data_IF_719651742858
#
_entry.id   IF_719651742858
#
_cell.length_a   1.000
_cell.length_b   1.000
_cell.length_c   1.000
_cell.angle_alpha   90.00
_cell.angle_beta   90.00
_cell.angle_gamma   90.00
#
_symmetry.space_group_name_H-M   'P 1'
#
loop_
_entity.id
_entity.type
_entity.pdbx_description
1 polymer ?
#
# COMPACT_ATOMS: atom_id res chain seq x y z
N UNK A 1 14.97 31.42 -8.46
CA UNK A 1 15.43 29.96 -9.27
C UNK A 1 16.56 29.08 -8.92
N UNK A 2 16.04 27.94 -9.02
CA UNK A 2 17.53 27.09 -9.34
C UNK A 2 17.62 26.59 -10.24
N UNK A 3 19.06 26.26 -10.96
CA UNK A 3 19.38 25.58 -12.05
C UNK A 3 19.26 24.07 -11.51
N UNK A 4 18.35 23.36 -12.16
CA UNK A 4 17.83 22.69 -12.50
C UNK A 4 17.83 21.67 -14.07
N UNK A 5 18.52 20.79 -14.12
CA UNK A 5 18.92 19.73 -15.17
C UNK A 5 17.38 19.20 -16.19
N UNK A 6 16.55 18.57 -15.26
CA UNK A 6 15.31 17.51 -15.95
C UNK A 6 14.09 18.57 -15.06
N UNK A 7 12.95 18.13 -15.68
CA UNK A 7 11.87 18.68 -14.74
C UNK A 7 11.14 19.78 -15.42
N UNK A 8 10.09 20.05 -14.28
CA UNK A 8 9.17 20.83 -15.16
C UNK A 8 10.29 22.55 -14.73
N UNK A 9 11.27 22.78 -13.79
CA UNK A 9 11.75 23.62 -14.04
C UNK A 9 13.19 23.66 -14.24
N UNK A 10 13.35 22.66 -15.19
CA UNK A 10 14.59 22.38 -16.40
C UNK A 10 15.03 24.37 -16.81
N UNK A 11 16.14 24.38 -16.89
CA UNK A 11 16.62 25.13 -17.55
C UNK A 11 16.60 25.66 -18.44
N UNK A 12 15.74 26.64 -19.39
CA UNK A 12 15.72 26.96 -21.04
C UNK A 12 16.48 27.75 -21.49
N UNK A 13 17.43 28.58 -20.97
CA UNK A 13 18.03 29.73 -21.47
C UNK A 13 19.13 28.36 -23.12
N UNK A 14 19.47 28.61 -23.57
CA UNK A 14 20.07 28.28 -24.92
C UNK A 14 21.88 27.98 -23.95
N UNK A 15 21.97 29.08 -23.38
CA UNK A 15 23.28 29.22 -22.55
C UNK A 15 22.99 28.44 -21.46
N UNK A 16 24.38 27.80 -20.67
CA UNK A 16 24.27 27.51 -19.61
C UNK A 16 24.27 28.88 -18.73
N UNK A 17 24.38 28.76 -17.40
CA UNK A 17 24.74 29.88 -16.10
C UNK A 17 25.94 30.54 -16.11
N UNK A 18 26.96 29.62 -16.29
CA UNK A 18 28.52 29.40 -16.70
C UNK A 18 28.66 30.55 -17.81
N UNK A 19 28.15 29.77 -18.74
CA UNK A 19 28.13 30.32 -20.04
C UNK A 19 28.01 31.69 -20.63
N UNK A 20 26.37 32.17 -19.77
CA UNK A 20 26.29 33.73 -19.59
C UNK A 20 27.03 34.41 -19.05
N UNK A 21 27.74 33.70 -17.61
CA UNK A 21 28.36 35.26 -17.16
C UNK A 21 30.05 35.20 -17.15
N UNK A 22 30.34 34.10 -18.24
CA UNK A 22 31.53 34.72 -18.72
C UNK A 22 31.41 35.16 -20.03
N UNK A 23 30.24 35.38 -20.80
CA UNK A 23 29.88 36.31 -21.93
C UNK A 23 30.03 37.38 -21.63
N UNK A 24 29.32 37.57 -20.45
CA UNK A 24 29.26 39.15 -19.95
C UNK A 24 30.51 39.60 -19.44
N UNK A 25 31.58 38.68 -18.18
CA UNK A 25 32.58 39.00 -18.22
C UNK A 25 33.54 39.47 -19.29
N UNK A 26 33.55 39.05 -20.50
CA UNK A 26 34.34 39.39 -21.56
C UNK A 26 33.50 40.25 -22.13
N UNK A 27 32.79 40.86 -22.60
CA UNK A 27 32.11 41.73 -22.89
C UNK A 27 32.28 42.99 -21.87
N UNK A 28 32.33 42.74 -20.90
CA UNK A 28 32.70 44.21 -19.71
C UNK A 28 34.24 44.11 -19.52
N UNK A 29 35.00 43.07 -20.41
CA UNK A 29 36.45 42.83 -20.73
C UNK A 29 37.01 42.86 -18.93
N UNK A 30 36.58 41.76 -18.31
CA UNK A 30 36.82 41.47 -17.02
C UNK A 30 37.62 39.98 -17.51
N UNK A 31 38.76 39.71 -16.84
CA UNK A 31 39.23 37.74 -16.13
C UNK A 31 37.61 37.21 -16.04
N UNK A 32 38.20 35.91 -16.83
CA UNK A 32 36.73 35.16 -16.78
C UNK A 32 36.59 34.62 -15.26
N UNK A 33 35.23 34.47 -14.94
CA UNK A 33 34.79 33.78 -13.68
C UNK A 33 36.00 32.71 -13.11
N UNK A 34 35.67 32.64 -12.20
CA UNK A 34 36.89 31.56 -11.41
C UNK A 34 36.09 30.67 -10.31
N UNK A 35 35.54 29.72 -10.67
CA UNK A 35 34.28 28.62 -9.51
C UNK A 35 35.95 27.70 -8.33
N UNK A 36 35.21 28.60 -6.84
CA UNK A 36 35.85 27.37 -6.17
C UNK A 36 34.87 26.96 -4.72
N UNK A 37 34.51 25.62 -4.57
CA UNK A 37 33.88 25.52 -3.16
C UNK A 37 33.36 26.93 -2.37
N UNK A 38 32.19 26.60 -2.67
CA UNK A 38 31.76 27.89 -1.89
C UNK A 38 31.97 29.34 -2.30
N UNK A 39 32.82 29.71 -2.66
CA UNK A 39 32.87 30.74 -4.02
C UNK A 39 33.51 31.24 -5.28
N UNK A 40 32.62 32.20 -5.66
CA UNK A 40 32.96 32.83 -6.86
C UNK A 40 33.91 33.84 -7.34
N UNK A 41 35.07 34.29 -8.09
CA UNK A 41 35.84 35.13 -7.99
C UNK A 41 35.24 35.73 -9.37
N UNK A 42 34.68 37.21 -9.43
CA UNK A 42 34.85 37.62 -10.68
C UNK A 42 35.50 39.05 -10.78
N UNK A 43 36.54 38.82 -11.60
CA UNK A 43 37.55 40.21 -11.54
C UNK A 43 38.09 40.17 -10.25
N UNK A 44 37.78 41.31 -9.25
CA UNK A 44 38.42 41.80 -8.15
C UNK A 44 37.98 41.10 -7.34
N UNK A 45 35.94 41.13 -7.21
CA UNK A 45 35.12 40.81 -6.26
C UNK A 45 35.16 39.31 -6.17
N UNK A 46 35.01 38.83 -5.30
CA UNK A 46 34.97 37.14 -4.22
C UNK A 46 33.45 37.12 -3.86
N UNK A 47 32.45 36.44 -4.24
CA UNK A 47 31.31 36.19 -3.49
C UNK A 47 31.39 34.81 -3.23
N UNK A 48 30.83 35.09 -1.72
CA UNK A 48 30.34 33.73 -1.20
C UNK A 48 29.40 33.07 -1.30
N UNK A 49 29.10 32.07 -2.07
CA UNK A 49 27.86 31.12 -2.84
C UNK A 49 27.60 29.95 -1.73
N UNK A 50 26.19 29.80 -1.17
CA UNK A 50 25.80 28.70 -0.31
C UNK A 50 25.80 27.02 -1.18
N UNK A 51 26.54 26.31 -0.95
CA UNK A 51 26.22 25.24 -1.48
C UNK A 51 26.44 24.03 -1.06
N UNK A 52 25.26 23.06 -1.09
CA UNK A 52 25.05 22.09 -0.81
C UNK A 52 26.22 21.31 -1.32
N UNK A 53 26.87 20.56 -0.32
CA UNK A 53 28.06 19.69 -1.02
C UNK A 53 27.90 17.90 -1.59
N UNK A 54 26.54 17.78 -2.02
CA UNK A 54 25.78 16.55 -2.62
C UNK A 54 26.12 16.67 -3.92
N UNK A 55 26.15 17.23 -4.26
CA UNK A 55 25.53 17.58 -6.24
C UNK A 55 27.40 17.52 -6.73
N UNK A 56 26.80 16.83 -7.95
CA UNK A 56 27.97 17.01 -8.95
C UNK A 56 28.44 18.65 -9.60
N UNK A 57 29.80 18.22 -9.57
CA UNK A 57 30.66 19.31 -9.48
C UNK A 57 30.62 20.36 -10.64
N UNK A 58 29.43 19.74 -11.65
CA UNK A 58 28.92 20.60 -12.72
C UNK A 58 27.70 21.14 -12.94
N UNK A 59 27.17 20.33 -11.73
CA UNK A 59 25.91 21.29 -11.38
C UNK A 59 25.90 22.63 -10.75
N UNK A 60 26.94 22.50 -9.18
CA UNK A 60 27.50 23.46 -8.40
C UNK A 60 28.34 24.24 -9.22
N UNK A 61 28.92 23.87 -10.23
CA UNK A 61 29.14 25.55 -10.61
C UNK A 61 28.02 26.17 -11.79
N UNK A 62 26.94 25.33 -12.24
CA UNK A 62 25.79 26.34 -12.68
C UNK A 62 25.32 27.09 -11.41
N UNK A 63 25.16 26.55 -10.70
CA UNK A 63 24.14 26.85 -9.79
C UNK A 63 24.92 28.14 -9.17
N UNK A 64 25.97 28.10 -8.82
CA UNK A 64 26.91 29.52 -8.45
C UNK A 64 27.16 30.63 -9.35
N UNK A 65 27.19 30.15 -10.72
CA UNK A 65 27.02 31.20 -11.95
C UNK A 65 25.68 31.90 -11.74
N UNK A 66 24.65 31.03 -11.57
CA UNK A 66 23.14 31.94 -12.26
C UNK A 66 22.94 32.55 -10.30
N UNK A 67 23.92 32.28 -9.08
CA UNK A 67 23.72 33.21 -8.10
C UNK A 67 24.59 34.52 -8.49
N UNK A 68 25.35 34.61 -9.24
CA UNK A 68 26.07 35.45 -9.45
C UNK A 68 25.60 36.35 -10.62
N UNK A 69 24.47 36.06 -11.42
CA UNK A 69 23.68 36.62 -12.36
C UNK A 69 22.17 37.16 -11.45
N UNK A 70 21.73 36.46 -10.95
CA UNK A 70 20.92 37.22 -9.95
C UNK A 70 21.30 38.88 -9.76
N UNK A 71 22.67 39.00 -8.96
CA UNK A 71 23.51 39.87 -8.37
C UNK A 71 24.30 40.38 -9.16
N UNK A 72 24.52 40.02 -10.60
CA UNK A 72 24.84 41.60 -11.74
C UNK A 72 25.04 42.63 -11.04
N UNK A 73 23.73 43.24 -11.06
CA UNK A 73 23.74 43.95 -10.59
C UNK A 73 24.66 44.92 -9.80
N UNK A 74 24.74 44.48 -9.04
CA UNK A 74 25.75 44.48 -7.56
C UNK A 74 26.95 45.06 -7.69
N UNK A 75 27.70 44.12 -9.01
CA UNK A 75 28.88 44.88 -9.74
C UNK A 75 29.16 46.05 -9.86
N UNK A 76 30.51 47.00 -10.23
CA UNK A 76 30.50 48.25 -10.75
C UNK A 76 29.93 48.39 -11.97
N UNK A 77 29.94 47.15 -13.25
CA UNK A 77 29.61 47.50 -14.42
C UNK A 77 28.11 46.56 -14.46
N UNK A 78 27.44 46.65 -13.92
CA UNK A 78 26.65 45.32 -13.23
C UNK A 78 25.47 46.03 -13.95
N UNK A 79 24.09 45.78 -14.18
CA UNK A 79 23.10 45.63 -14.55
C UNK A 79 22.01 44.88 -13.90
N UNK A 80 20.44 45.04 -14.54
CA UNK A 80 19.62 44.47 -13.79
C UNK A 80 19.61 43.45 -14.93
N UNK A 81 19.97 42.02 -14.76
CA UNK A 81 19.69 41.19 -15.81
C UNK A 81 18.58 40.96 -15.99
N UNK A 82 17.49 40.49 -15.16
CA UNK A 82 15.86 40.47 -15.57
C UNK A 82 14.87 41.25 -14.86
N UNK A 83 14.70 42.27 -15.95
CA UNK A 83 13.62 43.38 -15.73
C UNK A 83 12.10 42.68 -15.01
N UNK A 84 11.34 42.21 -14.25
CA UNK A 84 10.36 41.61 -14.15
C UNK A 84 9.04 42.49 -14.74
N UNK A 85 8.63 42.10 -16.19
CA UNK A 85 7.71 42.46 -17.02
C UNK A 85 7.24 41.04 -17.41
N UNK A 86 5.99 41.12 -16.13
CA UNK A 86 5.00 39.88 -15.95
C UNK A 86 3.96 40.34 -16.33
N UNK A 87 3.35 40.48 -17.43
CA UNK A 87 2.02 40.91 -18.18
C UNK A 87 1.01 39.92 -17.44
N UNK A 88 -0.30 40.76 -16.48
CA UNK A 88 -1.49 39.77 -15.85
C UNK A 88 -2.37 39.37 -16.65
N UNK A 89 -3.21 38.76 -17.42
CA UNK A 89 -4.43 39.02 -18.16
C UNK A 89 -5.61 37.92 -17.29
N UNK A 90 -6.49 38.52 -16.88
CA UNK A 90 -7.49 37.55 -16.35
C UNK A 90 -8.39 36.95 -17.40
N UNK A 91 -8.68 35.55 -17.61
CA UNK A 91 -9.24 34.98 -18.09
C UNK A 91 -11.19 34.33 -17.89
N UNK A 92 -11.69 34.74 -18.98
CA UNK A 92 -12.92 35.19 -18.86
C UNK A 92 -13.98 33.49 -19.83
N UNK A 93 -15.46 33.13 -19.13
CA UNK A 93 -15.50 32.29 -20.09
C UNK A 93 -16.65 33.06 -20.51
N UNK A 94 -17.28 33.03 -22.22
CA UNK A 94 -18.11 33.60 -22.99
C UNK A 94 -19.68 33.00 -22.23
N UNK A 95 -19.71 32.10 -21.88
CA UNK A 95 -20.65 31.27 -21.26
C UNK A 95 -21.12 32.34 -19.95
N UNK A 96 -20.30 32.85 -19.04
CA UNK A 96 -20.35 33.52 -17.81
C UNK A 96 -19.54 34.81 -18.07
N UNK A 97 -19.81 35.98 -18.75
CA UNK A 97 -19.23 37.11 -19.09
C UNK A 97 -19.70 37.87 -17.62
N UNK A 98 -18.60 38.90 -17.51
CA UNK A 98 -18.08 39.51 -16.34
C UNK A 98 -17.16 38.54 -14.98
N UNK A 99 -17.71 37.42 -15.22
CA UNK A 99 -17.00 36.42 -14.19
C UNK A 99 -15.71 35.50 -14.44
N UNK A 100 -14.75 36.36 -13.80
CA UNK A 100 -13.40 35.84 -13.75
C UNK A 100 -13.31 34.24 -13.35
N UNK A 101 -12.74 33.56 -14.16
CA UNK A 101 -11.96 32.33 -13.76
C UNK A 101 -11.01 31.92 -13.36
N UNK A 102 -10.17 32.73 -13.77
CA UNK A 102 -8.47 32.83 -13.58
C UNK A 102 -7.07 33.68 -14.24
N UNK A 103 -6.24 33.65 -14.31
CA UNK A 103 -5.39 34.41 -14.42
C UNK A 103 -3.88 34.08 -15.27
N UNK A 104 -3.84 34.52 -16.25
CA UNK A 104 -2.89 34.25 -16.83
C UNK A 104 -1.70 35.09 -16.58
N UNK A 105 -0.43 34.53 -15.92
CA UNK A 105 0.97 35.54 -16.17
C UNK A 105 1.52 35.22 -17.19
N UNK A 106 2.64 36.23 -17.97
CA UNK A 106 3.07 35.82 -19.26
C UNK A 106 4.39 37.07 -19.03
N UNK A 107 5.34 35.91 -19.91
CA UNK A 107 6.61 37.38 -19.75
C UNK A 107 7.04 36.88 -21.38
N UNK A 108 7.84 37.97 -22.01
CA UNK A 108 8.16 37.45 -23.16
C UNK A 108 9.68 37.57 -23.41
N UNK A 109 10.25 36.71 -24.00
CA UNK A 109 11.83 36.92 -23.92
C UNK A 109 12.06 36.58 -25.17
N UNK A 110 13.25 37.71 -25.57
CA UNK A 110 13.28 37.87 -26.87
C UNK A 110 15.13 37.63 -27.10
N UNK A 111 14.94 36.42 -28.21
CA UNK A 111 16.20 35.68 -28.78
C UNK A 111 16.69 36.54 -29.51
N UNK A 112 18.32 37.23 -29.39
CA UNK A 112 18.56 37.14 -30.95
C UNK A 112 19.06 35.72 -31.68
N UNK A 113 18.92 36.67 -33.97
CA UNK A 113 18.53 35.79 -34.67
C UNK A 113 20.10 34.70 -34.16
N UNK A 114 21.36 35.57 -33.90
CA UNK A 114 22.85 35.45 -34.10
C UNK A 114 23.52 33.79 -32.92
N UNK A 115 22.11 33.74 -31.96
CA UNK A 115 22.32 33.20 -30.77
C UNK A 115 21.91 31.39 -31.10
N UNK A 116 21.75 30.52 -30.52
CA UNK A 116 21.22 29.48 -30.48
C UNK A 116 20.01 29.45 -30.00
N UNK A 117 19.36 28.70 -30.80
CA UNK A 117 17.57 29.12 -30.76
C UNK A 117 16.99 28.47 -29.45
N UNK A 118 16.22 28.89 -28.87
CA UNK A 118 15.66 28.61 -27.74
C UNK A 118 14.79 27.12 -27.92
N UNK A 119 15.19 26.21 -26.68
CA UNK A 119 14.49 24.69 -26.90
C UNK A 119 13.14 24.46 -27.27
N UNK A 120 12.61 23.19 -27.41
CA UNK A 120 10.84 23.49 -27.82
C UNK A 120 10.17 23.38 -26.90
N UNK A 121 9.18 24.40 -27.51
CA UNK A 121 7.92 24.54 -26.75
C UNK A 121 7.83 23.52 -25.62
N UNK A 122 7.10 24.33 -24.16
CA UNK A 122 7.22 23.72 -23.13
C UNK A 122 5.62 22.74 -23.34
N UNK A 123 5.42 21.62 -23.80
CA UNK A 123 4.21 20.72 -23.60
C UNK A 123 3.47 21.02 -22.36
N UNK A 124 1.99 21.87 -22.92
CA UNK A 124 1.40 22.35 -22.04
C UNK A 124 -0.29 21.43 -22.17
N UNK A 125 -0.36 20.42 -22.87
CA UNK A 125 -1.19 19.46 -22.83
C UNK A 125 -1.47 19.07 -21.24
N UNK A 126 -3.01 18.84 -21.35
CA UNK A 126 -2.91 18.20 -20.04
C UNK A 126 -2.45 16.58 -19.78
N UNK A 127 -1.58 16.77 -18.66
CA UNK A 127 -0.76 15.34 -18.48
C UNK A 127 -1.80 14.05 -18.19
N UNK A 128 -1.42 12.81 -18.68
CA UNK A 128 -2.16 12.06 -19.26
C UNK A 128 -1.64 11.06 -17.65
N UNK A 129 -2.77 10.60 -16.88
CA UNK A 129 -2.39 9.63 -15.94
C UNK A 129 -1.55 8.50 -16.77
N UNK A 130 -0.70 7.29 -16.01
CA UNK A 130 -0.56 6.69 -16.08
C UNK A 130 -0.67 5.22 -15.29
N UNK A 131 -1.07 3.61 -16.14
CA UNK A 131 -1.11 2.94 -15.52
C UNK A 131 -0.15 1.83 -14.43
N UNK A 132 -0.54 1.66 -13.93
CA UNK A 132 0.32 1.08 -12.73
C UNK A 132 -0.55 -0.27 -12.28
N UNK A 133 0.46 -1.17 -11.61
CA UNK A 133 0.02 -2.62 -10.92
C UNK A 133 0.67 -2.27 -9.69
N UNK A 134 -0.16 -3.05 -8.46
CA UNK A 134 0.38 -2.62 -7.24
C UNK A 134 0.55 -3.81 -6.51
N UNK A 135 1.64 -4.63 -6.58
CA UNK A 135 1.51 -5.73 -5.71
C UNK A 135 1.83 -6.10 -4.75
N UNK A 136 1.04 -6.54 -3.83
CA UNK A 136 1.05 -6.58 -2.28
C UNK A 136 1.15 -8.06 -1.40
N UNK A 137 2.26 -8.62 -1.06
CA UNK A 137 2.13 -10.06 -0.38
C UNK A 137 2.07 -9.80 0.94
N UNK A 138 0.88 -10.07 1.81
CA UNK A 138 1.16 -10.80 2.91
C UNK A 138 1.56 -11.74 3.24
N UNK A 139 2.89 -11.62 3.80
CA UNK A 139 3.38 -12.76 4.88
C UNK A 139 2.93 -13.51 5.58
N UNK A 140 3.24 -12.55 6.74
CA UNK A 140 2.77 -12.75 8.29
C UNK A 140 2.43 -11.74 8.39
N UNK A 141 1.71 -11.96 10.03
CA UNK A 141 1.12 -11.35 10.99
C UNK A 141 1.50 -11.83 12.42
N UNK A 142 1.65 -11.04 13.17
CA UNK A 142 2.70 -11.31 14.49
C UNK A 142 1.91 -10.27 15.68
N UNK A 143 1.65 -10.66 17.15
CA UNK A 143 0.90 -10.34 18.19
C UNK A 143 -0.47 -9.44 17.51
N UNK A 144 -1.59 -10.01 17.19
CA UNK A 144 -2.19 -9.99 16.75
C UNK A 144 -3.34 -10.11 17.83
N UNK A 145 -3.88 -9.17 18.37
CA UNK A 145 -5.39 -9.38 19.58
C UNK A 145 -6.05 -10.57 19.11
N UNK A 146 -6.53 -11.30 20.38
CA UNK A 146 -7.20 -12.59 20.37
C UNK A 146 -8.25 -11.89 20.83
N UNK A 147 -9.36 -12.79 20.42
CA UNK A 147 -10.61 -12.47 20.61
C UNK A 147 -11.31 -13.70 21.35
N UNK A 148 -10.99 -14.57 20.72
CA UNK A 148 -12.03 -15.99 21.30
C UNK A 148 -11.25 -16.67 22.23
N UNK A 149 -12.09 -17.46 22.84
CA UNK A 149 -11.91 -18.97 23.61
C UNK A 149 -12.12 -20.14 22.66
N UNK A 150 -11.18 -20.64 22.91
CA UNK A 150 -11.23 -21.98 22.59
C UNK A 150 -12.16 -22.76 23.18
N UNK A 151 -13.38 -23.68 22.52
CA UNK A 151 -14.30 -24.20 22.97
C UNK A 151 -13.98 -25.24 24.30
N UNK A 152 -12.58 -25.82 23.74
CA UNK A 152 -12.25 -27.25 24.28
C UNK A 152 -11.31 -27.18 25.38
N UNK A 153 -10.42 -25.94 25.59
CA UNK A 153 -9.26 -25.63 26.17
C UNK A 153 -9.43 -24.08 26.99
N UNK A 154 -10.70 -23.40 26.72
CA UNK A 154 -10.47 -22.26 27.37
C UNK A 154 -9.62 -21.18 27.23
N UNK A 155 -8.71 -21.69 26.11
CA UNK A 155 -7.60 -20.97 25.96
C UNK A 155 -7.55 -19.70 24.60
N UNK A 156 -7.43 -18.54 24.86
CA UNK A 156 -7.57 -17.62 23.95
C UNK A 156 -6.75 -17.92 22.48
N UNK A 157 -8.01 -17.33 21.54
CA UNK A 157 -7.03 -18.03 19.99
C UNK A 157 -7.54 -16.94 18.91
N UNK A 158 -7.66 -16.81 17.63
CA UNK A 158 -8.06 -16.57 16.60
C UNK A 158 -7.82 -17.08 15.43
N UNK A 159 -9.19 -17.01 14.13
CA UNK A 159 -9.25 -17.04 13.05
C UNK A 159 -8.75 -16.11 12.09
N UNK A 160 -7.44 -15.38 12.39
CA UNK A 160 -6.37 -14.51 11.46
C UNK A 160 -6.89 -14.39 10.03
N UNK A 161 -7.54 -13.26 9.35
CA UNK A 161 -7.12 -12.88 7.94
C UNK A 161 -6.94 -11.45 7.88
N UNK A 162 -6.76 -11.46 6.42
CA UNK A 162 -6.02 -9.59 6.04
C UNK A 162 -7.19 -9.28 4.91
N UNK A 163 -7.44 -8.12 5.32
CA UNK A 163 -8.64 -7.72 3.95
C UNK A 163 -7.79 -6.34 3.28
N UNK A 164 -7.58 -6.07 1.91
CA UNK A 164 -6.78 -4.69 1.70
C UNK A 164 -7.87 -4.32 0.58
N UNK A 165 -7.20 -3.03 0.18
CA UNK A 165 -7.83 -2.27 -1.12
C UNK A 165 -7.37 -0.99 -0.88
N UNK A 166 -7.02 -0.61 -2.31
CA UNK A 166 -6.47 0.66 -3.10
C UNK A 166 -7.74 1.40 -2.82
N UNK A 167 -7.31 3.01 -2.18
CA UNK A 167 -8.74 3.89 -2.47
C UNK A 167 -9.51 4.09 -3.70
N UNK A 168 -10.62 4.16 -3.81
CA UNK A 168 -11.44 4.17 -5.23
C UNK A 168 -10.92 2.93 -6.53
N UNK A 169 -10.53 2.09 -5.88
CA UNK A 169 -10.91 0.79 -6.86
C UNK A 169 -11.90 0.45 -5.73
N UNK A 170 -12.82 -0.76 -6.50
CA UNK A 170 -14.23 -1.39 -5.97
C UNK A 170 -13.46 -2.66 -5.32
N UNK A 171 -11.96 -3.07 -6.07
CA UNK A 171 -11.37 -4.39 -5.31
C UNK A 171 -11.07 -4.26 -3.89
N UNK A 172 -11.42 -4.63 -3.41
CA UNK A 172 -11.18 -5.33 -2.27
C UNK A 172 -11.25 -7.00 -2.07
N UNK A 173 -9.72 -7.03 -1.62
CA UNK A 173 -8.63 -8.40 -1.84
C UNK A 173 -8.97 -9.16 -0.20
N UNK A 174 -9.02 -10.65 0.21
CA UNK A 174 -8.72 -10.89 1.34
C UNK A 174 -7.96 -12.10 1.40
N UNK A 175 -6.88 -12.85 2.06
CA UNK A 175 -6.36 -13.91 2.10
C UNK A 175 -7.14 -14.91 2.41
N UNK A 176 -6.66 -16.11 2.94
CA UNK A 176 -7.52 -17.21 2.93
C UNK A 176 -7.33 -16.77 4.71
N UNK A 177 -8.16 -17.88 5.17
CA UNK A 177 -8.11 -17.75 6.71
C UNK A 177 -7.11 -18.59 7.73
N UNK A 178 -6.19 -18.11 8.53
CA UNK A 178 -5.74 -18.67 9.51
C UNK A 178 -5.88 -19.22 10.66
N UNK A 179 -6.42 -20.02 10.90
CA UNK A 179 -7.26 -20.95 11.90
C UNK A 179 -6.37 -21.29 13.51
N UNK A 180 -7.04 -21.01 13.92
CA UNK A 180 -6.54 -21.14 15.53
C UNK A 180 -5.05 -20.72 16.24
N UNK A 181 -5.25 -19.72 15.32
CA UNK A 181 -3.79 -18.72 16.59
C UNK A 181 -3.58 -18.15 18.08
N UNK A 182 -2.95 -19.25 18.08
CA UNK A 182 -2.83 -19.11 19.76
C UNK A 182 -1.62 -18.05 20.31
N UNK A 183 -1.19 -17.36 19.47
CA UNK A 183 0.16 -16.44 19.65
C UNK A 183 -0.24 -14.91 19.17
N UNK A 184 -0.99 -14.97 18.22
CA UNK A 184 -1.84 -13.71 17.28
C UNK A 184 -0.77 -14.04 15.70
N UNK A 185 0.24 -14.97 15.63
CA UNK A 185 0.60 -15.46 14.59
C UNK A 185 -0.32 -16.11 13.54
N UNK A 186 0.20 -15.55 12.30
CA UNK A 186 -0.76 -15.59 10.92
C UNK A 186 0.27 -16.00 9.77
N UNK A 187 0.22 -16.76 9.25
CA UNK A 187 0.93 -17.26 7.82
C UNK A 187 0.07 -17.50 6.70
N UNK A 188 0.45 -16.58 5.58
CA UNK A 188 -0.54 -16.06 4.97
C UNK A 188 0.18 -16.48 3.09
N UNK A 189 1.39 -15.88 3.23
CA UNK A 189 1.92 -15.96 1.67
C UNK A 189 1.43 -16.07 0.59
N UNK A 190 0.42 -14.71 0.83
CA UNK A 190 -0.59 -14.13 -0.36
C UNK A 190 -0.52 -13.17 -0.69
N UNK A 191 -1.10 -12.88 -2.27
CA UNK A 191 -1.03 -11.82 -2.96
C UNK A 191 -1.90 -11.36 -3.57
N UNK A 192 -1.92 -9.79 -3.14
CA UNK A 192 -3.08 -9.19 -3.65
C UNK A 192 -2.67 -8.40 -5.06
N UNK A 193 -3.31 -7.93 -5.96
CA UNK A 193 -2.79 -7.14 -7.27
C UNK A 193 -3.77 -6.20 -7.04
N UNK A 194 -3.55 -5.01 -7.73
CA UNK A 194 -4.21 -3.54 -7.80
C UNK A 194 -3.89 -3.63 -9.00
N UNK A 195 -4.85 -1.97 -9.96
CA UNK A 195 -4.74 -1.84 -11.12
C UNK A 195 -5.12 -0.54 -10.91
N UNK A 196 -4.47 0.85 -10.95
CA UNK A 196 -5.08 1.95 -11.18
C UNK A 196 -3.80 2.72 -11.80
N UNK A 197 -4.72 4.10 -12.38
CA UNK A 197 -4.14 4.92 -13.50
C UNK A 197 -3.67 6.40 -12.06
N UNK A 198 -2.37 6.56 -11.96
CA UNK A 198 -1.53 7.25 -11.18
C UNK A 198 -0.96 8.79 -11.97
N UNK A 199 -1.34 10.22 -11.92
CA UNK A 199 -0.76 11.30 -12.02
C UNK A 199 0.40 11.79 -10.84
N UNK A 200 1.35 11.15 -11.66
CA UNK A 200 2.77 12.24 -10.92
C UNK A 200 2.69 13.39 -10.28
N UNK A 201 2.37 13.83 -11.35
CA UNK A 201 2.58 15.83 -11.02
C UNK A 201 2.01 16.08 -9.82
N UNK A 202 0.37 15.32 -9.98
CA UNK A 202 -0.52 15.51 -8.63
C UNK A 202 -0.40 14.94 -7.34
N UNK A 203 0.20 13.64 -7.47
CA UNK A 203 0.66 12.57 -6.77
C UNK A 203 -1.06 11.96 -6.32
N UNK A 204 -1.86 11.71 -7.01
CA UNK A 204 -2.99 11.37 -7.15
C UNK A 204 -3.50 9.61 -8.20
N UNK A 205 -4.45 9.30 -7.66
CA UNK A 205 -4.85 8.32 -8.53
C UNK A 205 -6.11 8.98 -9.30
N UNK A 206 -6.00 8.66 -10.39
CA UNK A 206 -7.38 9.23 -11.13
C UNK A 206 -8.29 7.79 -11.48
N UNK A 207 -9.70 8.10 -11.58
CA UNK A 207 -9.99 7.56 -11.63
C UNK A 207 -11.34 7.78 -12.70
N UNK A 208 -11.91 7.37 -13.62
CA UNK A 208 -12.63 7.96 -14.55
C UNK A 208 -14.05 6.71 -14.45
N UNK A 209 -15.03 7.58 -14.05
CA UNK A 209 -16.43 6.72 -13.89
C UNK A 209 -17.09 7.32 -15.26
N UNK A 210 -18.46 6.24 -15.26
CA UNK A 210 -19.40 6.59 -16.78
C UNK A 210 -20.56 6.66 -15.60
N UNK A 211 -21.43 7.96 -15.58
CA UNK A 211 -22.60 7.88 -14.53
C UNK A 211 -23.44 6.72 -14.81
N UNK A 212 -23.14 6.48 -16.18
CA UNK A 212 -24.32 5.17 -16.44
C UNK A 212 -23.91 4.61 -18.00
N UNK A 213 -23.88 3.12 -18.53
CA UNK A 213 -23.61 2.92 -18.94
C UNK A 213 -24.09 3.20 -20.54
N UNK A 214 -25.01 4.24 -20.46
CA UNK A 214 -25.52 5.24 -21.60
C UNK A 214 -25.27 6.18 -21.48
N UNK A 215 -24.32 7.07 -20.72
CA UNK A 215 -23.82 8.49 -20.07
C UNK A 215 -22.88 8.72 -21.43
N UNK A 216 -22.44 9.13 -22.09
CA UNK A 216 -21.37 9.46 -23.08
C UNK A 216 -20.32 10.36 -22.44
N UNK A 217 -20.27 11.03 -20.64
CA UNK A 217 -20.15 11.48 -19.94
C UNK A 217 -19.13 11.04 -19.26
N UNK A 218 -17.75 11.09 -19.26
CA UNK A 218 -16.62 10.28 -18.52
C UNK A 218 -16.26 11.49 -17.09
N UNK A 219 -16.81 11.29 -16.01
CA UNK A 219 -16.55 12.12 -15.17
C UNK A 219 -15.03 11.68 -14.52
N UNK A 220 -13.97 12.06 -14.16
CA UNK A 220 -12.75 12.04 -13.92
C UNK A 220 -12.50 12.49 -12.19
N UNK A 221 -12.32 11.74 -11.69
CA UNK A 221 -12.51 12.00 -9.96
C UNK A 221 -11.21 11.45 -9.36
N UNK A 222 -10.04 12.08 -8.07
CA UNK A 222 -8.89 12.41 -8.25
C UNK A 222 -8.56 12.29 -6.86
N UNK A 223 -8.18 11.36 -6.46
CA UNK A 223 -7.72 10.58 -4.54
C UNK A 223 -6.29 10.11 -4.49
N UNK A 224 -6.50 10.77 -3.11
CA UNK A 224 -5.22 10.03 -2.78
C UNK A 224 -4.96 8.62 -3.01
N UNK A 225 -3.51 8.32 -2.98
CA UNK A 225 -3.00 6.88 -3.40
C UNK A 225 -2.67 6.35 -2.11
N UNK A 226 -3.76 5.69 -1.41
CA UNK A 226 -3.83 5.00 -0.45
C UNK A 226 -3.86 3.70 -0.42
N UNK A 227 -3.51 2.45 0.32
CA UNK A 227 -3.43 1.53 0.37
C UNK A 227 -4.05 1.19 1.90
N UNK A 228 -5.15 0.23 2.02
CA UNK A 228 -5.83 0.15 3.23
C UNK A 228 -5.62 -0.93 3.67
N UNK A 229 -5.10 -1.69 4.69
CA UNK A 229 -5.11 -3.31 5.21
C UNK A 229 -5.84 -3.25 6.36
N UNK A 230 -6.52 -4.46 6.31
CA UNK A 230 -7.45 -4.67 8.03
C UNK A 230 -7.23 -5.90 8.43
N UNK A 231 -7.26 -6.29 9.63
CA UNK A 231 -6.95 -7.81 10.50
C UNK A 231 -8.34 -7.95 10.80
N UNK A 232 -9.03 -9.40 10.85
CA UNK A 232 -10.19 -9.76 11.05
C UNK A 232 -9.73 -10.88 11.79
N UNK A 233 -10.83 -11.57 12.68
CA UNK A 233 -11.28 -12.37 13.16
C UNK A 233 -12.51 -13.03 12.62
N UNK A 234 -12.26 -13.89 12.30
CA UNK A 234 -13.24 -14.98 11.24
C UNK A 234 -13.97 -15.73 12.02
N UNK A 235 -15.71 -15.34 12.02
CA UNK A 235 -16.44 -15.98 13.35
C UNK A 235 -17.12 -16.83 12.51
N UNK A 236 -17.85 -17.93 12.74
CA UNK A 236 -18.17 -19.29 12.21
C UNK A 236 -19.88 -19.20 12.38
N UNK A 237 -20.32 -18.67 13.40
CA UNK A 237 -21.41 -18.77 13.94
C UNK A 237 -22.19 -16.93 13.46
N UNK A 238 -21.18 -16.07 14.13
CA UNK A 238 -21.36 -14.86 13.58
C UNK A 238 -20.62 -13.53 13.16
N UNK A 239 -20.98 -12.17 13.03
CA UNK A 239 -20.22 -11.63 12.06
C UNK A 239 -18.79 -11.44 12.76
N UNK A 240 -17.99 -11.32 11.29
CA UNK A 240 -16.41 -11.37 11.87
C UNK A 240 -15.98 -9.79 12.49
N UNK A 241 -15.28 -10.17 13.68
CA UNK A 241 -14.95 -9.28 14.55
C UNK A 241 -13.95 -8.01 14.12
N UNK A 242 -13.81 -7.05 13.98
CA UNK A 242 -12.83 -6.00 13.45
C UNK A 242 -11.27 -6.24 14.48
N UNK A 243 -10.42 -6.42 14.23
CA UNK A 243 -8.91 -6.18 14.92
C UNK A 243 -7.62 -5.50 14.78
N UNK A 244 -8.38 -4.06 13.99
CA UNK A 244 -7.10 -3.69 13.63
C UNK A 244 -7.43 -3.09 11.80
N UNK A 245 -6.65 -2.17 11.77
CA UNK A 245 -6.64 -1.07 10.20
C UNK A 245 -5.17 -0.55 10.24
N UNK A 246 -4.31 -0.64 9.32
CA UNK A 246 -3.11 0.28 8.73
C UNK A 246 -3.34 0.93 7.24
N UNK A 247 -3.15 1.91 7.46
CA UNK A 247 -3.16 2.62 5.93
C UNK A 247 -1.93 3.37 5.45
N UNK A 248 -1.44 3.21 4.65
CA UNK A 248 -0.53 3.66 3.65
C UNK A 248 -1.01 4.43 2.95
N UNK A 249 -0.16 5.80 2.69
CA UNK A 249 0.15 6.52 1.51
C UNK A 249 0.94 6.37 0.98
N UNK A 250 0.60 5.86 -0.59
CA UNK A 250 2.32 5.14 -1.29
C UNK A 250 2.82 6.48 -1.82
N UNK A 251 2.47 7.64 -1.87
CA UNK A 251 3.46 8.91 -2.05
C UNK A 251 4.04 9.16 -0.82
N UNK A 252 4.00 8.96 0.53
CA UNK A 252 4.65 8.84 1.98
C UNK A 252 4.14 7.81 3.07
N UNK A 253 4.87 7.18 3.01
CA UNK A 253 4.65 6.17 4.48
C UNK A 253 5.89 5.55 5.33
N UNK A 254 6.05 5.38 6.38
CA UNK A 254 7.24 5.15 7.36
C UNK A 254 7.74 3.75 6.66
N UNK A 255 9.16 3.50 6.28
CA UNK A 255 9.56 2.11 6.43
C UNK A 255 9.41 1.72 7.03
N UNK A 256 8.91 0.52 6.92
CA UNK A 256 8.57 -1.27 7.43
C UNK A 256 9.38 -1.10 8.36
N UNK A 257 9.72 -1.92 9.21
CA UNK A 257 10.52 -2.79 10.25
C UNK A 257 11.01 -3.39 10.01
N UNK A 258 12.75 -4.00 10.18
CA UNK A 258 13.33 -5.48 9.62
C UNK A 258 12.56 -6.76 10.25
N UNK A 259 11.85 -6.50 11.48
CA UNK A 259 11.54 -7.68 12.31
C UNK A 259 10.26 -7.13 13.12
N UNK A 260 9.23 -7.86 13.76
CA UNK A 260 8.46 -7.73 14.43
C UNK A 260 8.66 -7.13 15.73
N UNK A 261 9.57 -7.54 16.24
CA UNK A 261 10.74 -6.87 17.33
C UNK A 261 10.45 -5.52 17.71
N UNK A 262 10.69 -4.96 15.99
CA UNK A 262 11.31 -3.51 16.33
C UNK A 262 10.27 -3.00 15.01
N UNK A 263 9.00 -3.52 15.34
CA UNK A 263 7.79 -2.76 14.59
C UNK A 263 6.79 -2.37 15.92
N UNK A 264 6.96 -0.95 16.07
CA UNK A 264 6.26 -0.31 16.87
C UNK A 264 5.58 1.12 16.71
N UNK A 265 4.63 0.90 17.51
CA UNK A 265 4.07 2.08 16.99
C UNK A 265 3.80 3.59 17.10
N UNK A 266 4.75 3.70 17.48
CA UNK A 266 5.87 5.24 17.43
C UNK A 266 6.59 5.16 15.50
N UNK A 267 6.45 4.68 14.85
CA UNK A 267 6.79 4.27 13.39
C UNK A 267 5.62 4.94 13.02
N UNK A 268 4.53 5.56 13.31
CA UNK A 268 3.26 5.78 12.57
C UNK A 268 3.03 7.26 13.42
N UNK A 269 3.24 7.59 14.61
CA UNK A 269 2.54 8.79 15.73
C UNK A 269 4.36 9.66 15.40
N UNK A 270 5.13 9.11 15.21
CA UNK A 270 6.51 10.28 15.38
C UNK A 270 6.63 10.50 13.88
N UNK A 271 6.22 12.10 13.56
CA UNK A 271 6.57 13.20 12.92
C UNK A 271 7.83 13.47 12.75
N UNK A 272 8.95 13.30 13.91
CA UNK A 272 10.19 14.06 14.16
C UNK A 272 11.37 13.47 13.37
N UNK A 273 10.95 12.57 12.22
CA UNK A 273 11.71 12.38 11.31
C UNK A 273 12.90 10.85 11.51
N UNK A 274 12.88 10.87 12.83
CA UNK A 274 13.45 9.33 13.27
C UNK A 274 13.33 7.91 12.51
N UNK A 275 11.91 8.08 11.56
CA UNK A 275 11.90 6.96 11.06
C UNK A 275 11.62 7.38 9.37
N UNK A 276 12.64 7.11 8.33
CA UNK A 276 12.60 7.27 6.82
C UNK A 276 11.28 7.18 6.14
N UNK A 277 10.53 7.97 5.78
CA UNK A 277 9.92 7.86 4.84
C UNK A 277 10.00 7.68 3.28
N UNK A 278 9.01 6.63 2.76
CA UNK A 278 9.35 5.76 1.72
C UNK A 278 8.17 5.93 0.73
N UNK A 279 8.06 6.54 -0.60
CA UNK A 279 7.48 6.82 -1.64
C UNK A 279 7.77 5.81 -2.71
N UNK A 280 6.41 4.70 -2.44
CA UNK A 280 6.51 3.73 -3.72
C UNK A 280 6.99 3.90 -5.09
N UNK A 281 6.33 5.01 -5.58
CA UNK A 281 6.93 5.57 -6.83
C UNK A 281 8.16 6.11 -7.41
N UNK A 282 9.26 6.18 -5.99
CA UNK A 282 10.39 6.35 -6.38
C UNK A 282 11.69 4.72 -5.61
N UNK A 283 10.77 4.08 -4.63
CA UNK A 283 10.97 3.17 -4.50
C UNK A 283 10.30 1.84 -5.06
N UNK A 284 10.48 1.17 -6.13
CA UNK A 284 9.34 0.40 -6.55
C UNK A 284 9.26 -0.81 -5.80
N UNK A 285 9.70 -1.46 -4.68
CA UNK A 285 9.95 -2.47 -4.25
C UNK A 285 10.50 -1.99 -2.72
N UNK A 286 9.68 -2.87 -1.63
CA UNK A 286 9.92 -2.17 -0.45
C UNK A 286 9.04 -3.51 0.71
N UNK A 287 9.70 -4.32 1.51
CA UNK A 287 9.09 -5.48 1.75
C UNK A 287 9.38 -4.81 3.49
N UNK A 288 8.82 -5.51 4.75
CA UNK A 288 9.00 -4.84 6.27
C UNK A 288 7.58 -5.24 6.73
N UNK A 289 7.76 -4.60 8.71
CA UNK A 289 6.55 -4.82 9.32
C UNK A 289 6.05 -3.80 9.55
N UNK A 290 4.57 -3.88 9.60
CA UNK A 290 3.83 -1.80 10.03
C UNK A 290 2.90 -2.92 11.09
N UNK A 291 2.84 -1.92 12.11
CA UNK A 291 1.49 -1.70 12.84
C UNK A 291 0.68 -2.28 12.64
N UNK A 292 -0.56 -2.79 12.46
CA UNK A 292 -1.60 -2.79 12.63
C UNK A 292 -2.20 -2.15 13.96
N UNK A 293 -3.66 -0.74 13.88
CA UNK A 293 -3.78 -0.18 15.16
C UNK A 293 -5.59 -0.05 14.95
N UNK A 294 -5.78 0.18 16.13
CA UNK A 294 -7.37 1.12 16.64
C UNK A 294 -7.08 1.79 17.51
N UNK A 295 -8.23 3.06 16.72
CA UNK A 295 -8.12 4.20 17.45
C UNK A 295 -9.66 4.01 18.47
N UNK A 296 -8.97 4.52 19.43
CA UNK A 296 -9.95 4.22 21.03
C UNK A 296 -11.01 5.86 21.00
N UNK A 297 -11.88 5.73 21.63
CA UNK A 297 -12.60 7.14 21.90
C UNK A 297 -12.09 8.30 22.25
N UNK A 298 -10.92 8.07 22.91
CA UNK A 298 -10.31 8.96 23.59
C UNK A 298 -9.05 9.87 22.24
N UNK A 299 -9.01 9.25 21.11
CA UNK A 299 -8.39 9.52 19.85
C UNK A 299 -6.54 8.95 19.93
N UNK A 300 -6.63 7.92 21.28
CA UNK A 300 -5.78 7.10 21.20
C UNK A 300 -5.14 5.83 20.98
N UNK A 301 -4.52 5.87 19.67
CA UNK A 301 -3.99 4.65 18.84
C UNK A 301 -3.18 4.13 19.96
N UNK A 302 -4.12 2.29 19.18
CA UNK A 302 -3.50 1.23 20.22
C UNK A 302 -3.14 -0.09 19.22
N UNK A 303 -1.90 -0.30 19.63
CA UNK A 303 -1.23 -1.48 18.40
C UNK A 303 -2.35 -3.01 19.14
N UNK A 304 -2.32 -3.24 17.87
CA UNK A 304 -3.65 -4.48 17.88
C UNK A 304 -3.24 -5.27 17.03
N UNK A 305 -1.56 -5.59 16.59
CA UNK A 305 -1.31 -6.54 15.52
C UNK A 305 -0.24 -6.03 14.74
N UNK A 306 0.68 -6.42 14.29
CA UNK A 306 1.95 -6.21 13.41
C UNK A 306 1.39 -7.21 11.95
N UNK A 307 1.91 -6.96 10.90
CA UNK A 307 2.06 -7.59 9.18
C UNK A 307 3.21 -7.26 8.46
N UNK A 308 3.68 -8.65 8.18
CA UNK A 308 4.71 -8.35 7.34
C UNK A 308 4.08 -8.39 5.64
N UNK A 309 4.44 -7.21 5.16
CA UNK A 309 3.98 -6.59 4.07
C UNK A 309 5.06 -7.06 2.93
N UNK A 310 5.10 -6.87 1.61
CA UNK A 310 5.58 -6.33 0.84
C UNK A 310 4.90 -5.98 -0.64
N UNK A 311 5.40 -4.67 -0.84
CA UNK A 311 4.77 -3.50 -1.60
C UNK A 311 5.65 -3.86 -3.30
N UNK A 312 5.30 -4.00 -4.13
CA UNK A 312 6.00 -3.66 -5.44
C UNK A 312 5.11 -3.38 -6.31
N UNK A 313 5.64 -1.73 -6.99
CA UNK A 313 5.05 -0.82 -7.98
C UNK A 313 5.45 -1.26 -9.42
N UNK A 314 5.11 -1.91 -10.50
CA UNK A 314 5.30 -1.74 -11.52
C UNK A 314 4.21 -0.74 -12.13
N UNK A 315 4.89 -0.28 -13.51
CA UNK A 315 4.26 0.27 -14.82
C UNK A 315 3.36 -0.74 -14.92
N UNK A 316 2.30 -0.56 -16.02
CA UNK A 316 1.53 -1.29 -16.17
C UNK A 316 2.23 -2.28 -17.32
N UNK A 317 2.87 -1.69 -18.65
CA UNK A 317 3.62 -1.97 -19.38
C UNK A 317 5.00 -3.31 -18.90
N UNK A 318 5.34 -3.09 -17.69
CA UNK A 318 6.18 -3.84 -17.08
C UNK A 318 5.53 -4.92 -16.14
N UNK A 319 4.32 -4.73 -16.19
CA UNK A 319 3.15 -5.89 -15.38
C UNK A 319 3.21 -7.17 -16.41
N UNK A 320 2.66 -6.18 -17.57
CA UNK A 320 2.18 -7.37 -18.66
C UNK A 320 2.99 -7.87 -18.80
N UNK A 321 4.49 -7.94 -19.18
CA UNK A 321 5.72 -8.64 -19.31
C UNK A 321 6.10 -9.49 -18.00
N UNK A 322 5.83 -9.63 -17.15
CA UNK A 322 6.13 -10.89 -15.85
C UNK A 322 4.53 -10.29 -15.20
N UNK A 323 3.84 -11.62 -15.94
CA UNK A 323 2.26 -11.50 -15.98
C UNK A 323 2.05 -12.39 -13.29
N UNK A 324 1.36 -12.03 -12.97
CA UNK A 324 1.13 -12.38 -11.48
C UNK A 324 -0.16 -13.06 -11.30
N UNK A 325 -0.39 -14.28 -10.85
CA UNK A 325 -1.50 -15.05 -10.14
C UNK A 325 -2.12 -13.71 -8.92
N UNK A 326 -3.40 -13.73 -8.20
CA UNK A 326 -3.93 -13.74 -7.56
C UNK A 326 -3.40 -14.41 -6.13
N UNK A 327 -3.92 -14.15 -4.83
CA UNK A 327 -3.33 -15.41 -3.97
C UNK A 327 -1.54 -15.75 -4.14
N UNK A 328 -1.88 -17.56 -4.17
CA UNK A 328 -1.07 -18.09 -4.36
C UNK A 328 -0.80 -18.89 -5.68
N UNK A 329 -1.86 -18.57 -6.79
CA UNK A 329 -1.98 -18.76 -7.67
C UNK A 329 -1.16 -18.76 -8.91
N UNK A 330 -0.67 -19.43 -9.79
CA UNK A 330 -0.30 -19.03 -11.62
C UNK A 330 -0.60 -18.16 -12.62
N UNK A 331 0.13 -17.15 -12.74
CA UNK A 331 1.65 -16.93 -12.77
C UNK A 331 2.56 -16.58 -11.65
N UNK A 332 3.86 -17.18 -11.48
CA UNK A 332 4.46 -16.75 -10.38
C UNK A 332 4.30 -17.45 -9.17
N UNK A 333 3.80 -18.80 -8.66
CA UNK A 333 3.03 -18.69 -7.50
C UNK A 333 3.74 -19.12 -6.18
N UNK A 334 3.05 -18.42 -5.26
CA UNK A 334 4.19 -18.47 -4.01
C UNK A 334 3.50 -19.65 -3.37
N UNK A 335 4.65 -19.89 -2.68
CA UNK A 335 4.90 -20.95 -1.62
C UNK A 335 4.00 -20.75 -0.57
N UNK A 336 3.11 -22.46 -0.42
CA UNK A 336 2.45 -22.27 0.93
C UNK A 336 2.70 -21.92 2.60
N UNK A 337 2.16 -21.72 2.95
CA UNK A 337 2.83 -20.75 4.34
C UNK A 337 2.93 -22.34 4.84
N UNK A 338 3.96 -21.90 5.79
CA UNK A 338 4.05 -23.13 6.82
C UNK A 338 3.39 -22.77 8.24
N UNK A 339 2.43 -23.55 8.83
CA UNK A 339 1.13 -23.87 9.45
C UNK A 339 1.21 -24.93 10.34
N UNK A 340 1.34 -25.05 11.79
CA UNK A 340 1.18 -26.16 12.83
C UNK A 340 0.30 -27.02 11.76
N UNK A 341 -0.20 -28.02 12.10
CA UNK A 341 -1.00 -29.01 11.82
C UNK A 341 -2.37 -28.70 12.62
N UNK A 342 -2.61 -27.85 13.28
CA UNK A 342 -3.70 -27.67 14.45
C UNK A 342 -4.97 -27.60 13.71
N UNK A 343 -5.52 -27.63 12.77
CA UNK A 343 -6.40 -26.90 11.87
C UNK A 343 -7.27 -27.84 11.93
N UNK A 344 -6.96 -29.10 11.87
CA UNK A 344 -8.02 -30.65 11.96
C UNK A 344 -8.45 -31.07 13.15
N UNK A 345 -8.06 -30.31 14.63
CA UNK A 345 -8.81 -31.07 15.93
C UNK A 345 -10.54 -30.76 15.98
N UNK A 346 -10.51 -29.67 15.53
CA UNK A 346 -11.92 -29.47 15.50
C UNK A 346 -12.86 -30.00 15.08
N UNK A 347 -12.81 -30.91 13.88
CA UNK A 347 -14.07 -31.23 13.88
C UNK A 347 -13.94 -32.69 14.07
N UNK A 348 -12.68 -33.49 14.53
CA UNK A 348 -12.27 -34.84 15.48
C UNK A 348 -12.35 -35.20 16.91
N UNK A 349 -12.54 -33.77 17.31
CA UNK A 349 -12.81 -33.15 18.80
C UNK A 349 -14.53 -33.48 19.45
N UNK A 350 -15.62 -33.13 18.55
CA UNK A 350 -17.02 -33.76 19.12
C UNK A 350 -17.02 -34.91 18.65
N UNK A 351 -16.80 -35.55 17.56
CA UNK A 351 -16.97 -37.07 17.67
C UNK A 351 -16.37 -38.02 18.97
N UNK A 352 -15.31 -37.30 19.32
CA UNK A 352 -14.35 -37.55 20.60
C UNK A 352 -14.77 -37.77 21.37
N UNK A 353 -15.42 -36.55 22.07
CA UNK A 353 -16.26 -35.80 23.10
C UNK A 353 -17.79 -36.68 22.80
N UNK A 354 -18.33 -36.93 21.77
CA UNK A 354 -19.86 -37.53 21.90
C UNK A 354 -19.75 -38.79 22.23
N UNK A 355 -18.25 -39.44 21.60
CA UNK A 355 -18.27 -41.13 21.95
C UNK A 355 -17.58 -41.06 23.76
N UNK A 356 -16.98 -39.72 24.07
CA UNK A 356 -17.06 -40.36 25.70
C UNK A 356 -18.26 -39.81 26.43
N UNK A 357 -19.09 -38.61 25.78
CA UNK A 357 -20.38 -38.98 26.72
C UNK A 357 -21.31 -40.09 27.01
N UNK A 358 -21.36 -39.92 25.47
CA UNK A 358 -22.42 -41.33 24.93
C UNK A 358 -21.55 -42.85 25.60
N UNK A 359 -20.37 -43.13 26.12
CA UNK A 359 -20.14 -43.97 26.65
C UNK A 359 -19.81 -44.02 28.22
N UNK A 360 -19.62 -42.64 28.80
CA UNK A 360 -20.18 -42.46 30.14
C UNK A 360 -21.22 -42.46 30.69
N UNK A 361 -22.36 -42.10 30.37
CA UNK A 361 -23.79 -41.88 30.49
C UNK A 361 -24.78 -43.04 30.33
N UNK A 362 -24.22 -43.39 29.32
CA UNK A 362 -25.23 -44.22 28.88
C UNK A 362 -24.69 -45.94 28.13
N UNK A 363 -23.75 -46.10 28.45
CA UNK A 363 -23.07 -48.13 28.89
C UNK A 363 -24.12 -48.43 29.47
N UNK A 364 -24.53 -48.15 30.65
CA UNK A 364 -25.07 -49.25 31.89
C UNK A 364 -26.53 -49.44 31.29
N UNK A 365 -27.04 -47.68 30.56
CA UNK A 365 -29.02 -47.65 30.02
C UNK A 365 -29.11 -48.70 28.53
N UNK A 366 -28.08 -48.42 27.72
CA UNK A 366 -27.65 -49.34 26.42
C UNK A 366 -27.60 -51.21 26.73
N UNK A 367 -26.99 -51.03 27.87
CA UNK A 367 -26.33 -52.52 28.31
C UNK A 367 -27.77 -53.03 29.05
N UNK A 368 -28.50 -52.41 29.64
CA UNK A 368 -29.90 -53.13 30.40
C UNK A 368 -30.90 -53.24 28.97
N UNK A 369 -30.67 -52.17 27.97
CA UNK A 369 -31.60 -52.48 27.23
C UNK A 369 -31.60 -53.44 26.46
N UNK A 370 -30.17 -53.90 25.87
CA UNK A 370 -29.89 -54.85 25.05
C UNK A 370 -30.18 -56.08 26.14
N UNK A 371 -30.02 -56.16 27.38
CA UNK A 371 -30.62 -57.34 28.44
C UNK A 371 -32.06 -57.59 28.08
N UNK A 372 -32.65 -56.40 28.11
CA UNK A 372 -34.33 -56.66 28.52
C UNK A 372 -34.80 -57.56 26.63
N UNK A 373 -34.22 -56.69 25.63
CA UNK A 373 -34.56 -57.00 24.31
C UNK A 373 -34.11 -58.57 24.15
N UNK A 374 -32.41 -58.90 24.82
CA UNK A 374 -32.41 -60.07 24.64
C UNK A 374 -33.31 -61.13 25.41
N UNK A 375 -34.20 -60.88 26.58
CA UNK A 375 -34.99 -61.36 27.73
C UNK A 375 -36.35 -61.43 26.37
N UNK A 376 -36.67 -60.20 25.91
CA UNK A 376 -38.25 -60.16 24.98
C UNK A 376 -38.41 -61.23 24.34
N UNK A 377 -36.71 -61.34 23.17
CA UNK A 377 -36.76 -62.18 22.47
C UNK A 377 -36.58 -63.78 22.78
N UNK A 378 -36.09 -64.19 23.79
CA UNK A 378 -35.87 -65.38 24.26
C UNK A 378 -37.20 -65.56 24.95
N UNK A 379 -37.98 -65.11 25.76
CA UNK A 379 -39.54 -65.00 25.90
C UNK A 379 -40.69 -65.21 24.63
N UNK A 380 -40.46 -64.34 23.56
CA UNK A 380 -41.03 -64.89 22.31
C UNK A 380 -40.41 -66.14 22.16
N UNK A 381 -39.30 -66.38 21.38
CA UNK A 381 -39.14 -67.55 21.64
C UNK A 381 -39.47 -69.00 22.06
N UNK A 382 -39.56 -68.69 23.37
CA UNK A 382 -40.26 -69.48 23.97
C UNK A 382 -41.71 -69.60 23.52
N UNK A 383 -42.65 -68.91 23.84
CA UNK A 383 -43.83 -68.78 23.37
C UNK A 383 -44.11 -69.63 21.75
N UNK A 384 -43.09 -68.82 21.03
CA UNK A 384 -43.28 -69.30 19.37
C UNK A 384 -43.16 -70.81 19.32
N UNK A 385 -42.32 -71.05 20.29
CA UNK A 385 -41.95 -72.74 20.58
C UNK A 385 -42.84 -73.87 21.44
N UNK A 386 -43.69 -72.75 22.20
CA UNK A 386 -44.65 -73.98 22.78
C UNK A 386 -45.55 -74.58 22.29
N UNK A 387 -46.16 -74.37 20.73
CA UNK A 387 -47.17 -75.07 20.15
C UNK A 387 -46.67 -76.50 19.66
N UNK A 388 -44.77 -76.13 19.40
CA UNK A 388 -44.47 -77.74 18.79
C UNK A 388 -44.11 -78.56 19.79
N UNK A 389 -43.79 -78.09 21.15
CA UNK A 389 -43.61 -79.54 21.99
C UNK A 389 -44.72 -79.40 23.11
N UNK A 390 -45.83 -78.97 22.66
CA UNK A 390 -47.60 -79.20 23.49
C UNK A 390 -47.76 -80.43 22.56
N UNK A 391 -47.73 -79.94 20.87
CA UNK A 391 -48.07 -80.81 20.20
C UNK A 391 -47.59 -82.25 20.33
N UNK A 392 -45.96 -82.59 20.04
CA UNK A 392 -45.05 -83.55 20.79
C UNK A 392 -45.59 -84.38 21.69
N UNK A 393 -45.99 -83.84 22.97
CA UNK A 393 -46.75 -84.21 24.21
C UNK A 393 -47.58 -85.02 24.33
N UNK A 394 -48.96 -84.98 23.18
CA UNK A 394 -50.03 -84.93 23.29
C UNK A 394 -50.46 -86.14 22.25
N UNK A 395 -49.71 -85.41 20.88
CA UNK A 395 -49.37 -86.86 19.98
C UNK A 395 -48.27 -87.84 20.35
N UNK A 396 -48.38 -88.77 21.27
CA UNK A 396 -47.57 -89.98 21.42
C UNK A 396 -46.72 -90.36 19.58
N UNK A 397 -45.46 -90.24 20.15
CA UNK A 397 -44.63 -90.48 19.29
C UNK A 397 -43.12 -90.27 20.20
N UNK A 398 -42.33 -91.85 19.85
CA UNK A 398 -40.69 -92.14 20.31
C UNK A 398 -39.82 -91.06 19.98
#
# INVERSE_FOLDING_TARGET
>A
MNFCRDGYNAWRDPMKPTQILAKLCKEAKIDPPVYTPGHVKVGRITVPVNVDEVDDLKIMEERMALTILHKWHEFPIGCYLTPEHIETRSLYNPEKPGMEQGKIEMWVDMFPMDMPLPGPPTNISPRKPKGYELRVIIWNTDEVVLEDDAFFTGEKMSDIYVKGWVKGTEDNQSTDIHYRSLTGEGNFNWRFVYNFDYLSAERRIVITKKESVFSWDESETKIPARLDLQVWDADHFSADDFLGALTLDLNKFPRGAKSAKLCTMEMITRNDGSVPMVNIFKQKRIKGWWPFYIKKDNEVLELTGKVEAELHLLTQEEAEKNPVGLGRNEPEPLDKPNRPDTSFVWFMNPLKSLRYILWQNLKWKILKFLVILALTLLLLLFFYSLPGYTAKRIVGAK
#
